data_IF_026412073092
#
_entry.id   IF_026412073092
#
_cell.length_a   1.000
_cell.length_b   1.000
_cell.length_c   1.000
_cell.angle_alpha   90.00
_cell.angle_beta   90.00
_cell.angle_gamma   90.00
#
_symmetry.space_group_name_H-M   'P 1'
#
loop_
_entity.id
_entity.type
_entity.pdbx_description
1 polymer ?
#
# COMPACT_ATOMS: atom_id res chain seq x y z
N UNK A 1 -18.23 0.64 -15.33
CA UNK A 1 -16.71 1.08 -14.29
C UNK A 1 -16.73 -0.10 -13.23
N UNK A 2 -15.86 -1.08 -13.57
CA UNK A 2 -15.78 -2.38 -13.13
C UNK A 2 -15.23 -2.18 -11.54
N UNK A 3 -13.87 -1.22 -11.15
CA UNK A 3 -13.70 -1.01 -9.77
C UNK A 3 -14.58 -0.29 -8.58
N UNK A 4 -15.51 0.23 -9.30
CA UNK A 4 -16.86 0.87 -8.52
C UNK A 4 -17.63 -0.07 -8.05
N UNK A 5 -17.78 -1.25 -8.62
CA UNK A 5 -18.40 -2.10 -8.00
C UNK A 5 -17.50 -3.37 -6.88
N UNK A 6 -16.34 -2.80 -7.01
CA UNK A 6 -15.71 -3.68 -5.89
C UNK A 6 -16.21 -3.29 -4.32
N UNK A 7 -16.57 -3.77 -2.96
CA UNK A 7 -16.01 -3.74 -1.76
C UNK A 7 -14.86 -4.23 -1.55
N UNK A 8 -14.22 -3.32 -0.59
CA UNK A 8 -12.97 -4.13 0.03
C UNK A 8 -14.04 -4.73 1.60
N UNK A 9 -13.30 -6.19 1.32
CA UNK A 9 -13.47 -7.20 2.60
C UNK A 9 -12.37 -7.95 2.88
N UNK A 10 -12.23 -7.93 3.97
CA UNK A 10 -10.99 -8.84 4.73
C UNK A 10 -10.57 -8.23 5.52
N UNK A 11 -8.45 -8.53 6.02
CA UNK A 11 -7.80 -7.60 6.22
C UNK A 11 -7.04 -6.76 5.42
N UNK A 12 -6.10 -5.92 6.04
CA UNK A 12 -4.97 -5.23 5.37
C UNK A 12 -3.64 -6.10 5.18
N UNK A 13 -3.94 -7.59 4.82
CA UNK A 13 -2.91 -8.52 4.49
C UNK A 13 -1.88 -7.91 2.99
N UNK A 14 -0.69 -6.94 3.28
CA UNK A 14 -0.23 -6.51 2.60
C UNK A 14 0.88 -7.43 1.90
N UNK A 15 1.11 -8.27 2.60
CA UNK A 15 2.55 -9.22 2.53
C UNK A 15 1.61 -9.86 1.77
N UNK A 16 0.66 -10.70 1.85
CA UNK A 16 -0.19 -11.61 0.88
C UNK A 16 -0.28 -11.28 -0.42
N UNK A 17 -0.72 -10.15 -0.43
CA UNK A 17 -1.54 -9.56 -1.76
C UNK A 17 -0.19 -9.28 -2.52
N UNK A 18 1.09 -8.61 -1.78
CA UNK A 18 2.37 -8.56 -2.60
C UNK A 18 2.80 -9.29 -3.10
N UNK A 19 3.00 -10.86 -2.29
CA UNK A 19 3.44 -12.21 -3.24
C UNK A 19 2.28 -12.46 -4.17
N UNK A 20 1.25 -12.42 -3.61
CA UNK A 20 0.33 -12.61 -5.21
C UNK A 20 0.71 -11.84 -6.61
N UNK A 21 0.58 -10.32 -6.38
CA UNK A 21 0.98 -9.40 -7.27
C UNK A 21 2.36 -9.75 -8.00
N UNK A 22 3.13 -10.21 -7.22
CA UNK A 22 4.92 -10.89 -7.72
C UNK A 22 4.81 -12.07 -8.60
N UNK A 23 4.03 -12.53 -7.95
CA UNK A 23 3.92 -14.23 -8.56
C UNK A 23 2.89 -14.21 -9.69
N UNK A 24 2.11 -13.54 -10.03
CA UNK A 24 1.06 -14.33 -10.75
C UNK A 24 1.25 -12.60 -11.83
N UNK A 25 1.02 -11.85 -11.96
CA UNK A 25 1.39 -10.75 -12.95
C UNK A 25 2.86 -10.29 -13.46
N UNK A 26 3.91 -10.90 -12.95
CA UNK A 26 5.22 -10.64 -13.18
C UNK A 26 5.90 -11.56 -13.82
N UNK A 27 5.18 -12.71 -14.29
CA UNK A 27 5.86 -13.78 -14.65
C UNK A 27 6.45 -13.49 -16.07
N UNK A 28 6.17 -12.21 -17.10
CA UNK A 28 7.09 -12.08 -17.79
C UNK A 28 8.02 -11.05 -17.39
N UNK A 29 8.26 -11.15 -16.32
CA UNK A 29 9.83 -9.76 -15.66
C UNK A 29 10.69 -9.71 -16.87
N UNK A 30 11.16 -10.63 -17.69
CA UNK A 30 12.34 -10.45 -18.64
C UNK A 30 12.10 -9.65 -19.89
N UNK A 31 10.93 -9.48 -19.94
CA UNK A 31 10.09 -8.81 -21.27
C UNK A 31 10.52 -7.18 -21.16
N UNK A 32 10.09 -6.73 -20.12
CA UNK A 32 10.10 -5.41 -19.36
C UNK A 32 11.54 -5.01 -18.81
N UNK A 33 11.63 -3.39 -19.35
CA UNK A 33 12.74 -2.72 -18.76
C UNK A 33 12.63 -2.39 -17.19
N UNK A 34 11.28 -2.37 -16.53
CA UNK A 34 11.41 -1.65 -15.75
C UNK A 34 9.67 -1.53 -15.28
N UNK A 35 9.18 -2.13 -13.97
CA UNK A 35 7.83 -2.01 -13.94
C UNK A 35 7.43 -1.71 -12.02
N UNK A 36 5.88 -1.19 -12.04
CA UNK A 36 5.63 -1.19 -10.92
C UNK A 36 4.55 -1.24 -10.29
N UNK A 37 4.29 -1.51 -9.02
CA UNK A 37 3.14 -1.72 -8.26
C UNK A 37 2.79 -0.46 -7.53
N UNK A 38 1.38 -0.20 -7.61
CA UNK A 38 0.71 0.71 -6.63
C UNK A 38 0.00 0.22 -6.20
N UNK A 39 0.12 0.64 -4.62
CA UNK A 39 -0.81 0.14 -3.34
C UNK A 39 -1.98 1.55 -3.62
N UNK A 40 -2.66 1.06 -3.31
CA UNK A 40 -3.67 1.85 -3.15
C UNK A 40 -4.48 1.86 -1.57
N UNK A 41 -4.12 2.86 -0.68
CA UNK A 41 -4.80 2.20 0.92
C UNK A 41 -5.73 3.61 1.87
N UNK A 42 -5.98 3.14 3.07
CA UNK A 42 -6.24 4.35 3.52
C UNK A 42 -5.43 4.00 5.01
N UNK A 43 -5.22 3.18 5.04
CA UNK A 43 -5.04 2.71 6.68
C UNK A 43 -3.63 1.75 6.46
N UNK A 44 -3.07 1.43 8.10
CA UNK A 44 -1.80 0.62 8.28
C UNK A 44 -1.68 -0.93 7.80
N UNK A 45 -0.96 -1.15 7.37
CA UNK A 45 -0.82 -2.88 6.90
C UNK A 45 -1.44 -3.45 8.35
N UNK A 46 -1.70 -4.70 8.26
CA UNK A 46 -1.53 -5.93 9.65
C UNK A 46 -0.39 -6.04 9.71
N UNK A 47 0.89 -6.28 9.24
CA UNK A 47 1.75 -6.78 9.61
C UNK A 47 2.88 -5.28 9.96
N UNK A 48 4.34 -6.08 10.18
CA UNK A 48 5.23 -4.61 10.96
C UNK A 48 6.11 -4.36 9.78
N UNK A 49 5.64 -2.64 10.33
CA UNK A 49 7.17 -1.84 8.62
C UNK A 49 8.18 -3.30 8.64
N UNK A 50 9.11 -3.04 9.29
CA UNK A 50 10.21 -3.60 9.61
C UNK A 50 10.08 -4.65 8.65
N UNK A 51 8.90 -5.60 8.58
CA UNK A 51 9.04 -7.53 8.16
C UNK A 51 9.02 -6.55 6.36
N UNK A 52 7.72 -5.74 6.20
CA UNK A 52 7.36 -5.27 4.97
C UNK A 52 8.37 -4.83 4.44
N UNK A 53 9.12 -4.28 5.14
CA UNK A 53 10.07 -3.35 4.23
C UNK A 53 11.55 -4.10 3.86
N UNK A 54 11.90 -5.37 5.03
CA UNK A 54 12.87 -6.61 4.43
C UNK A 54 12.35 -7.37 3.18
N UNK A 55 10.83 -7.65 2.88
CA UNK A 55 10.59 -8.29 1.82
C UNK A 55 10.28 -7.79 0.78
N UNK A 56 9.72 -6.40 0.72
CA UNK A 56 9.54 -5.03 -0.57
C UNK A 56 11.33 -5.28 -1.20
N UNK A 57 12.11 -5.04 -0.35
CA UNK A 57 13.92 -4.93 -0.53
C UNK A 57 14.20 -6.07 -1.34
N UNK A 58 14.08 -7.27 -1.14
CA UNK A 58 14.18 -8.48 -1.54
C UNK A 58 13.84 -8.40 -2.61
N UNK A 59 12.44 -8.80 -2.85
CA UNK A 59 11.74 -8.64 -4.02
C UNK A 59 12.40 -7.74 -5.37
N UNK A 60 12.44 -6.71 -5.02
CA UNK A 60 12.94 -5.45 -5.78
C UNK A 60 14.68 -5.76 -6.49
N UNK A 61 15.12 -6.29 -5.14
CA UNK A 61 16.88 -6.58 -5.47
C UNK A 61 16.86 -7.01 -7.20
N UNK A 62 15.78 -8.23 -7.46
CA UNK A 62 16.46 -9.01 -8.47
C UNK A 62 15.30 -8.37 -9.99
N UNK A 63 14.99 -7.64 -9.57
CA UNK A 63 14.18 -7.18 -10.80
C UNK A 63 13.95 -5.49 -10.92
N UNK A 64 14.05 -4.49 -11.76
CA UNK A 64 13.78 -3.36 -11.29
C UNK A 64 12.42 -2.79 -11.69
N UNK A 65 11.60 -3.17 -10.28
CA UNK A 65 10.33 -3.57 -9.58
C UNK A 65 10.24 -2.85 -8.93
N UNK A 66 9.46 -1.23 -8.95
CA UNK A 66 9.39 -0.37 -7.63
C UNK A 66 8.00 -0.66 -7.37
N UNK A 67 7.92 -0.16 -5.77
CA UNK A 67 6.76 -0.19 -5.07
C UNK A 67 6.15 1.33 -4.88
N UNK A 68 5.16 1.33 -5.34
CA UNK A 68 4.48 3.15 -5.12
C UNK A 68 3.51 2.91 -3.89
N UNK A 69 2.95 3.89 -3.19
CA UNK A 69 2.27 4.02 -2.38
C UNK A 69 1.08 4.84 -2.28
N UNK A 70 -0.10 5.01 -3.06
CA UNK A 70 -0.92 6.31 -2.52
C UNK A 70 -1.85 6.02 -1.71
N UNK A 71 -1.18 6.64 -0.58
CA UNK A 71 -2.22 6.89 0.97
C UNK A 71 -3.49 7.67 0.45
N UNK A 72 -4.59 7.53 0.93
CA UNK A 72 -5.50 8.56 1.19
C UNK A 72 -6.07 8.67 2.52
N UNK A 73 -6.37 9.60 2.63
CA UNK A 73 -6.71 9.95 3.94
C UNK A 73 -8.35 10.01 4.39
N UNK A 74 -9.10 9.23 4.56
CA UNK A 74 -10.46 9.34 4.50
C UNK A 74 -11.01 10.21 6.01
N UNK A 75 -11.15 11.19 6.32
CA UNK A 75 -12.26 11.76 7.19
C UNK A 75 -13.64 11.21 7.19
N UNK A 76 -13.63 10.12 7.62
CA UNK A 76 -15.37 10.13 7.57
C UNK A 76 -16.32 11.41 8.05
N UNK A 77 -16.90 11.58 6.97
CA UNK A 77 -18.16 12.15 7.84
C UNK A 77 -18.92 11.37 8.69
N UNK A 78 -18.22 11.61 9.89
CA UNK A 78 -18.82 10.77 10.87
C UNK A 78 -20.43 11.48 11.50
N UNK A 79 -21.44 10.21 10.20
CA UNK A 79 -22.54 10.36 10.69
C UNK A 79 -23.20 9.94 12.03
N UNK A 80 -22.95 10.58 12.85
CA UNK A 80 -24.03 10.15 14.17
C UNK A 80 -24.19 9.01 14.62
N UNK A 81 -23.42 7.80 14.42
CA UNK A 81 -23.39 6.05 14.83
C UNK A 81 -22.21 5.70 15.33
N UNK A 82 -21.15 6.63 15.65
CA UNK A 82 -20.06 6.31 16.46
C UNK A 82 -19.60 4.80 16.88
N UNK A 83 -19.16 4.11 15.37
CA UNK A 83 -17.15 3.13 16.08
C UNK A 83 -16.32 3.75 14.89
N UNK A 84 -15.27 4.79 15.17
CA UNK A 84 -14.09 4.84 14.41
C UNK A 84 -13.61 3.79 14.95
N UNK A 85 -13.22 2.94 13.73
CA UNK A 85 -12.34 1.55 13.98
C UNK A 85 -10.88 2.06 14.35
N UNK A 86 -11.08 1.90 15.85
CA UNK A 86 -9.67 2.57 16.87
C UNK A 86 -8.67 1.51 16.64
N UNK A 87 -8.11 1.55 15.21
CA UNK A 87 -7.07 0.57 14.82
C UNK A 87 -5.70 1.28 14.56
N UNK A 88 -5.06 1.70 15.74
CA UNK A 88 -3.57 1.43 16.35
C UNK A 88 -2.31 2.35 15.15
N UNK A 89 -2.94 3.54 14.34
CA UNK A 89 -2.07 4.19 13.64
C UNK A 89 -2.82 5.36 13.12
N UNK A 90 -1.84 6.74 13.76
CA UNK A 90 -2.41 8.04 13.86
C UNK A 90 -1.98 7.96 12.00
N UNK A 91 -2.71 8.83 11.42
CA UNK A 91 -2.60 8.92 9.56
C UNK A 91 -1.17 9.45 9.49
N UNK A 92 -0.64 9.95 10.38
CA UNK A 92 0.69 10.66 10.42
C UNK A 92 2.35 8.89 10.53
N UNK A 93 1.49 8.50 11.51
CA UNK A 93 2.23 7.12 11.71
C UNK A 93 1.72 6.06 10.75
N UNK A 94 0.80 5.93 9.77
CA UNK A 94 0.33 5.29 8.63
C UNK A 94 1.35 5.95 8.03
N UNK A 95 1.74 7.39 7.53
CA UNK A 95 2.51 7.52 6.32
C UNK A 95 4.06 7.08 6.81
N UNK A 96 4.70 7.53 7.43
CA UNK A 96 5.98 7.09 8.10
C UNK A 96 6.38 5.88 7.96
N UNK A 97 5.04 4.72 8.25
CA UNK A 97 5.02 3.15 7.92
C UNK A 97 5.47 3.62 6.31
N UNK A 98 4.37 3.43 5.71
CA UNK A 98 4.58 3.42 4.38
C UNK A 98 5.38 4.39 3.63
N UNK A 99 6.30 5.56 4.01
CA UNK A 99 7.34 6.05 3.91
C UNK A 99 8.37 5.24 3.96
N UNK A 100 8.61 4.55 4.80
CA UNK A 100 9.91 3.56 5.04
C UNK A 100 9.52 2.13 4.32
N UNK A 101 8.24 1.86 3.88
CA UNK A 101 8.22 0.75 2.62
C UNK A 101 8.79 1.28 1.40
N UNK A 102 7.95 2.19 0.99
CA UNK A 102 8.15 2.65 -0.21
C UNK A 102 9.71 2.88 -0.38
N UNK A 103 10.65 3.60 0.26
CA UNK A 103 12.28 4.19 0.27
C UNK A 103 12.82 2.34 0.28
N UNK A 104 12.73 1.39 1.01
CA UNK A 104 12.74 -0.07 0.81
C UNK A 104 13.20 -0.38 -0.67
N UNK A 105 11.59 -0.49 -1.15
CA UNK A 105 11.37 -0.57 -2.65
C UNK A 105 11.92 0.34 -4.08
N UNK A 106 12.51 1.62 -3.61
CA UNK A 106 13.09 2.77 -4.52
C UNK A 106 11.50 2.93 -5.34
N UNK A 107 10.51 3.71 -4.33
CA UNK A 107 9.21 3.82 -5.09
C UNK A 107 9.23 5.06 -4.44
N UNK A 108 7.78 5.47 -5.23
CA UNK A 108 7.23 7.15 -4.37
C UNK A 108 6.20 6.84 -4.00
N UNK A 109 5.82 7.69 -2.69
CA UNK A 109 4.88 8.00 -1.89
C UNK A 109 4.34 9.22 -2.25
N UNK A 110 2.69 8.72 -2.23
CA UNK A 110 2.12 10.28 -2.30
C UNK A 110 1.34 9.88 -1.57
N UNK A 111 0.52 10.70 -0.41
CA UNK A 111 -0.31 11.22 0.51
C UNK A 111 -1.45 12.03 0.05
N UNK A 112 -2.74 11.80 0.03
CA UNK A 112 -3.76 12.58 -0.64
C UNK A 112 -4.25 12.75 0.84
N UNK A 113 -4.95 14.45 0.86
CA UNK A 113 -5.81 14.32 2.03
C UNK A 113 -7.10 15.04 1.85
N UNK A 114 -7.55 15.55 2.58
CA UNK A 114 -9.02 16.32 2.05
C UNK A 114 -8.29 17.85 1.37
N UNK A 115 -7.21 18.33 1.79
CA UNK A 115 -6.83 19.17 0.93
C UNK A 115 -5.96 18.86 0.07
N UNK A 116 -6.52 18.27 -0.95
CA UNK A 116 -5.83 18.29 -2.22
C UNK A 116 -5.60 19.28 -2.82
N UNK A 117 -4.26 19.76 -3.04
CA UNK A 117 -3.61 20.92 -4.25
C UNK A 117 -2.25 19.74 -5.01
#
# INVERSE_FOLDING_TARGET
RWVLSLQCKGSRNFMSALRRAVEVDFKDKDKHKSQGIYLLTTGIPDQETHTISAYVAEVCRGFDLQLHVCLFSVMEDVDSNGIIPAHYANPIETAIAFKEIVQAANGRFHWFGEAGM
#
